data_IF_725690722871
#
_entry.id   IF_725690722871
#
_cell.length_a   1.000
_cell.length_b   1.000
_cell.length_c   1.000
_cell.angle_alpha   90.00
_cell.angle_beta   90.00
_cell.angle_gamma   90.00
#
_symmetry.space_group_name_H-M   'P 1'
#
loop_
_entity.id
_entity.type
_entity.pdbx_description
1 polymer ?
#
# COMPACT_ATOMS: atom_id res chain seq x y z
N UNK A 1 -6.85 24.91 6.93
CA UNK A 1 -5.69 24.37 6.77
C UNK A 1 -4.82 25.73 6.15
N UNK A 2 -3.73 25.98 7.03
CA UNK A 2 -2.89 27.29 6.85
C UNK A 2 -1.61 26.77 5.59
N UNK A 3 -1.47 27.81 5.05
CA UNK A 3 -0.25 27.42 3.49
C UNK A 3 1.17 26.49 4.39
N UNK A 4 1.19 27.10 4.95
CA UNK A 4 2.48 26.65 5.70
C UNK A 4 2.33 24.82 6.30
N UNK A 5 1.58 24.99 6.71
CA UNK A 5 0.83 23.78 7.08
C UNK A 5 0.60 22.56 6.20
N UNK A 6 0.21 22.51 4.53
CA UNK A 6 0.31 22.59 3.57
C UNK A 6 1.48 22.35 2.93
N UNK A 7 2.08 23.15 2.88
CA UNK A 7 4.00 22.79 2.32
C UNK A 7 4.54 21.67 3.46
N UNK A 8 4.44 21.74 4.65
CA UNK A 8 4.74 20.70 5.56
C UNK A 8 4.80 18.98 4.73
N UNK A 9 3.05 18.98 3.79
CA UNK A 9 2.85 17.64 3.44
C UNK A 9 3.19 17.73 2.21
N UNK A 10 4.41 18.26 1.59
CA UNK A 10 4.58 18.23 -0.14
C UNK A 10 3.44 19.03 -0.73
N UNK A 11 2.47 20.01 -0.12
CA UNK A 11 1.77 20.48 -1.22
C UNK A 11 2.35 21.76 -2.20
N UNK A 12 1.75 21.19 -3.75
CA UNK A 12 2.64 22.33 -4.66
C UNK A 12 1.33 22.72 -5.64
N UNK A 13 1.65 24.24 -5.99
CA UNK A 13 1.05 25.20 -6.33
C UNK A 13 0.60 24.64 -7.55
N UNK A 14 2.05 24.73 -8.55
CA UNK A 14 1.53 24.46 -9.87
C UNK A 14 1.00 22.95 -10.35
N UNK A 15 0.76 21.66 -9.25
CA UNK A 15 0.21 20.84 -9.54
C UNK A 15 -1.32 20.67 -9.33
N UNK A 16 -1.30 21.01 -8.22
CA UNK A 16 -3.08 21.76 -8.14
C UNK A 16 -3.65 22.66 -8.86
N UNK A 17 -2.72 23.75 -9.61
CA UNK A 17 -3.21 24.50 -10.10
C UNK A 17 -3.17 23.52 -12.02
N UNK A 18 -2.51 22.68 -11.74
CA UNK A 18 -2.77 22.32 -13.39
C UNK A 18 -4.30 20.92 -12.84
N UNK A 19 -4.37 20.25 -11.70
CA UNK A 19 -5.82 19.76 -11.21
C UNK A 19 -6.95 20.67 -11.55
N UNK A 20 -7.07 22.20 -10.80
CA UNK A 20 -8.23 22.60 -11.17
C UNK A 20 -8.41 23.03 -12.81
N UNK A 21 -7.39 22.98 -13.90
CA UNK A 21 -8.14 22.88 -14.89
C UNK A 21 -8.50 21.64 -15.42
N UNK A 22 -7.96 20.67 -14.86
CA UNK A 22 -8.33 18.81 -15.48
C UNK A 22 -9.51 18.86 -14.89
N UNK A 23 -10.15 19.39 -14.01
CA UNK A 23 -11.24 19.07 -13.16
C UNK A 23 -12.33 19.58 -13.68
N UNK A 24 -12.45 20.11 -14.72
CA UNK A 24 -13.58 20.55 -15.58
C UNK A 24 -13.85 19.64 -16.87
N UNK A 25 -12.84 18.80 -16.88
CA UNK A 25 -12.93 17.72 -18.07
C UNK A 25 -13.32 16.70 -17.65
N UNK A 26 -14.40 15.79 -18.13
CA UNK A 26 -14.45 14.87 -17.90
C UNK A 26 -13.79 13.62 -18.56
N UNK A 27 -12.88 13.30 -17.77
CA UNK A 27 -11.96 12.05 -18.37
C UNK A 27 -12.12 10.67 -17.90
N UNK A 28 -12.24 9.71 -18.97
CA UNK A 28 -12.01 8.56 -18.60
C UNK A 28 -10.74 8.18 -18.12
N UNK A 29 -10.78 7.48 -16.69
CA UNK A 29 -9.51 6.80 -16.42
C UNK A 29 -9.38 5.23 -16.70
N UNK A 30 -10.48 4.60 -17.96
CA UNK A 30 -10.13 3.58 -18.91
C UNK A 30 -8.93 3.57 -19.36
N UNK A 31 -7.73 2.41 -19.50
CA UNK A 31 -6.71 2.39 -20.11
C UNK A 31 -7.40 2.22 -21.60
N UNK A 32 -6.40 2.71 -22.38
CA UNK A 32 -6.24 2.60 -23.44
C UNK A 32 -5.33 1.60 -24.19
N UNK A 33 -5.02 0.68 -25.18
CA UNK A 33 -4.57 -0.46 -25.77
C UNK A 33 -4.86 -1.61 -25.67
N UNK A 34 -4.03 -2.78 -26.09
CA UNK A 34 -4.66 -4.24 -25.79
C UNK A 34 -4.43 -4.74 -24.91
N UNK A 35 -5.55 -4.56 -24.23
CA UNK A 35 -5.57 -5.71 -23.04
C UNK A 35 -6.05 -7.18 -22.83
N UNK A 36 -5.64 -7.91 -22.01
CA UNK A 36 -5.90 -9.23 -22.08
C UNK A 36 -5.13 -9.39 -20.81
N UNK A 37 -5.88 -10.79 -20.06
CA UNK A 37 -5.58 -11.72 -18.70
C UNK A 37 -4.16 -11.60 -18.87
N UNK A 38 -3.12 -11.29 -17.48
CA UNK A 38 -2.15 -11.64 -17.03
C UNK A 38 -2.30 -13.82 -17.19
N UNK A 39 -1.17 -13.77 -18.54
CA UNK A 39 -1.20 -15.73 -18.44
C UNK A 39 -0.72 -16.72 -16.78
N UNK A 40 -1.16 -17.49 -16.82
CA UNK A 40 -1.71 -18.49 -15.82
C UNK A 40 0.16 -18.36 -15.31
N UNK A 41 1.00 -18.88 -16.58
CA UNK A 41 2.67 -19.27 -16.24
C UNK A 41 3.39 -18.11 -15.71
N UNK A 42 2.78 -16.54 -16.28
CA UNK A 42 3.68 -15.54 -15.24
C UNK A 42 3.07 -15.03 -14.53
N UNK A 43 2.35 -15.74 -13.35
CA UNK A 43 1.88 -15.86 -11.71
C UNK A 43 2.48 -17.03 -10.99
N UNK A 44 3.81 -16.41 -10.71
CA UNK A 44 4.40 -17.64 -9.73
C UNK A 44 3.73 -18.05 -8.45
N UNK A 45 3.81 -19.01 -7.91
CA UNK A 45 2.94 -19.81 -6.81
C UNK A 45 3.87 -19.55 -5.71
N UNK A 46 3.29 -18.93 -4.33
CA UNK A 46 4.36 -19.33 -3.11
C UNK A 46 4.42 -20.83 -2.66
N UNK A 47 5.60 -21.64 -2.67
CA UNK A 47 5.60 -22.66 -2.30
C UNK A 47 4.67 -22.80 -0.74
N UNK A 48 3.74 -24.14 -1.23
CA UNK A 48 3.04 -24.50 0.45
C UNK A 48 3.79 -24.63 1.61
N UNK A 49 3.61 -24.19 2.93
CA UNK A 49 3.95 -24.40 4.25
C UNK A 49 4.68 -25.79 3.95
N UNK A 50 5.77 -26.26 5.00
CA UNK A 50 6.40 -27.37 5.23
C UNK A 50 7.12 -27.96 4.29
N UNK A 51 6.75 -27.47 3.02
CA UNK A 51 7.44 -27.97 1.73
C UNK A 51 8.76 -27.34 1.92
N UNK A 52 9.91 -28.48 1.19
CA UNK A 52 11.54 -27.97 0.85
C UNK A 52 11.76 -26.82 0.30
N UNK A 53 11.24 -26.49 -0.81
CA UNK A 53 11.13 -25.60 -1.74
C UNK A 53 10.90 -23.97 -0.85
N UNK A 54 9.44 -24.00 -0.04
CA UNK A 54 9.17 -23.15 0.78
C UNK A 54 9.90 -22.86 1.95
N UNK A 55 11.04 -23.85 2.76
CA UNK A 55 12.08 -24.20 3.71
C UNK A 55 13.07 -23.51 3.00
N UNK A 56 13.44 -23.56 1.62
CA UNK A 56 14.66 -22.77 1.29
C UNK A 56 14.51 -21.21 0.74
N UNK A 57 13.19 -21.23 0.30
CA UNK A 57 13.26 -19.22 0.25
C UNK A 57 13.01 -18.89 1.18
N UNK A 58 12.91 -19.62 2.42
CA UNK A 58 12.72 -18.79 3.92
C UNK A 58 14.35 -18.75 4.05
N UNK A 59 15.04 -19.62 3.93
CA UNK A 59 16.63 -19.52 4.57
C UNK A 59 17.21 -18.31 4.09
N UNK A 60 16.67 -18.38 2.87
CA UNK A 60 17.52 -17.20 1.85
C UNK A 60 17.06 -16.00 2.14
N UNK A 61 15.77 -15.68 2.41
CA UNK A 61 15.15 -14.48 2.84
C UNK A 61 15.82 -14.03 4.36
N UNK A 62 15.79 -15.22 5.28
CA UNK A 62 16.18 -14.76 6.46
C UNK A 62 17.78 -14.70 6.20
N UNK A 63 19.00 -14.71 5.40
CA UNK A 63 19.96 -14.72 5.52
C UNK A 63 19.62 -12.87 4.53
N UNK A 64 19.18 -12.74 3.84
CA UNK A 64 18.68 -10.93 3.55
C UNK A 64 18.46 -9.97 4.75
N UNK A 65 17.37 -10.69 5.13
CA UNK A 65 17.11 -9.95 6.49
C UNK A 65 18.44 -9.87 7.89
N UNK A 66 18.95 -10.90 8.08
CA UNK A 66 20.45 -11.01 8.76
C UNK A 66 21.12 -10.07 8.60
N UNK A 67 21.44 -9.59 7.14
CA UNK A 67 22.49 -8.90 6.48
C UNK A 67 22.03 -7.72 6.39
N UNK A 68 20.69 -7.00 7.12
CA UNK A 68 20.50 -6.00 6.75
C UNK A 68 19.74 -5.31 5.56
N UNK A 69 19.60 -6.25 4.90
CA UNK A 69 19.21 -5.13 3.57
C UNK A 69 17.47 -5.85 2.93
N UNK A 70 17.33 -5.68 4.28
CA UNK A 70 15.63 -5.67 4.15
C UNK A 70 14.98 -4.48 4.96
N UNK A 71 13.64 -3.99 4.92
CA UNK A 71 12.74 -2.82 5.74
C UNK A 71 11.90 -3.16 5.37
N UNK A 72 10.88 -2.72 6.12
CA UNK A 72 9.31 -2.92 6.29
C UNK A 72 8.56 -1.43 5.79
N UNK A 73 8.05 -1.34 4.98
CA UNK A 73 6.74 -0.27 4.50
C UNK A 73 5.62 -0.40 4.98
N UNK A 74 4.98 0.45 5.84
CA UNK A 74 3.27 0.62 6.09
C UNK A 74 2.66 1.73 5.79
N UNK A 75 1.93 1.33 4.93
CA UNK A 75 1.20 2.41 4.26
C UNK A 75 -0.14 2.85 5.38
N UNK A 76 -0.32 3.75 5.43
CA UNK A 76 -0.92 4.20 6.91
C UNK A 76 -1.58 5.89 6.63
N UNK A 77 -1.34 6.00 5.77
CA UNK A 77 -2.09 7.86 5.48
C UNK A 77 -3.68 7.17 5.47
N UNK A 78 -4.68 6.49 5.57
CA UNK A 78 -5.93 6.37 5.68
C UNK A 78 -6.21 6.89 6.85
N UNK A 79 -7.82 7.51 6.94
CA UNK A 79 -8.69 7.52 7.94
C UNK A 79 -9.79 6.17 8.22
N UNK A 80 -9.92 5.55 8.90
CA UNK A 80 -11.14 4.99 9.38
C UNK A 80 -12.64 5.36 10.03
N UNK A 81 -12.64 6.26 8.64
CA UNK A 81 -14.61 7.05 8.57
C UNK A 81 -15.68 6.27 8.92
N UNK A 82 -15.58 5.02 8.74
CA UNK A 82 -16.08 3.43 9.50
C UNK A 82 -16.01 3.28 10.71
N UNK A 83 -15.37 3.72 11.29
CA UNK A 83 -14.87 3.33 12.80
C UNK A 83 -14.65 4.42 13.33
N UNK A 84 -15.44 5.72 13.21
CA UNK A 84 -16.26 6.86 13.48
C UNK A 84 -14.98 7.89 13.06
N UNK A 85 -13.70 7.77 11.90
CA UNK A 85 -13.51 8.79 11.53
C UNK A 85 -12.12 8.83 12.15
N UNK A 86 -11.70 8.07 12.92
CA UNK A 86 -10.56 8.01 13.80
C UNK A 86 -9.46 7.42 13.01
N UNK A 87 -7.71 8.08 13.07
CA UNK A 87 -6.53 7.29 12.58
C UNK A 87 -6.75 5.71 12.44
N UNK A 88 -6.98 5.02 11.52
CA UNK A 88 -6.85 3.52 11.33
C UNK A 88 -6.02 2.90 12.12
N UNK A 89 -4.70 3.27 11.63
CA UNK A 89 -3.58 2.54 12.30
C UNK A 89 -3.71 2.85 13.63
N UNK A 90 -4.09 3.53 14.41
CA UNK A 90 -4.29 2.99 16.04
C UNK A 90 -5.49 2.48 16.99
N UNK A 91 -6.28 2.15 15.85
CA UNK A 91 -7.44 1.57 16.32
C UNK A 91 -7.38 0.19 16.70
N UNK A 92 -7.42 -0.39 17.17
CA UNK A 92 -7.52 -1.89 18.69
C UNK A 92 -7.65 -3.31 17.58
N UNK A 93 -6.95 -3.63 17.02
CA UNK A 93 -7.80 -4.74 15.86
C UNK A 93 -7.55 -6.64 16.93
N UNK A 94 -6.74 -6.46 17.50
CA UNK A 94 -6.37 -7.80 18.25
C UNK A 94 -6.15 -7.81 19.58
N UNK A 95 -7.09 -7.65 20.03
CA UNK A 95 -6.91 -7.41 21.72
C UNK A 95 -7.35 -6.30 21.68
N UNK A 96 -6.37 -5.51 22.66
CA UNK A 96 -5.94 -4.48 23.37
C UNK A 96 -5.09 -3.20 22.20
N UNK A 97 -4.04 -4.76 21.11
CA UNK A 97 -3.55 -3.71 19.93
C UNK A 97 -3.62 -3.42 18.96
N UNK A 98 -3.93 -1.92 18.56
CA UNK A 98 -3.88 -1.28 17.57
C UNK A 98 -3.24 -2.58 15.71
N UNK A 99 -3.78 -1.72 14.92
CA UNK A 99 -3.10 -2.18 13.57
C UNK A 99 -1.62 -2.45 13.23
N UNK A 100 -1.21 -0.63 13.80
CA UNK A 100 0.12 -0.51 13.79
C UNK A 100 1.27 -0.91 14.98
N UNK A 101 0.83 -1.72 15.93
CA UNK A 101 1.07 -2.47 17.23
C UNK A 101 1.41 -3.91 16.56
N UNK A 102 0.18 -4.81 15.87
CA UNK A 102 0.25 -5.46 14.95
C UNK A 102 1.29 -5.75 14.13
N UNK A 103 1.72 -4.70 13.13
CA UNK A 103 2.51 -4.59 12.00
C UNK A 103 4.04 -4.33 12.79
N UNK A 104 3.62 -3.68 13.80
CA UNK A 104 5.48 -3.44 13.91
C UNK A 104 5.70 -4.77 15.07
N UNK A 105 5.42 -5.16 15.80
CA UNK A 105 5.32 -6.75 16.42
C UNK A 105 5.86 -7.74 15.39
N UNK A 106 5.07 -8.16 14.81
CA UNK A 106 5.87 -8.71 13.36
C UNK A 106 7.14 -8.21 12.82
N UNK A 107 7.53 -7.08 12.52
CA UNK A 107 8.86 -6.45 11.83
C UNK A 107 9.86 -7.04 13.39
N UNK A 108 9.37 -6.15 14.39
CA UNK A 108 10.35 -6.21 15.32
C UNK A 108 10.37 -7.62 15.61
N UNK A 109 9.98 -9.07 15.23
CA UNK A 109 10.45 -10.24 15.98
C UNK A 109 11.75 -10.37 14.89
N UNK A 110 12.14 -10.30 13.99
CA UNK A 110 13.41 -9.86 13.17
C UNK A 110 14.56 -9.28 14.22
N UNK A 111 14.20 -8.15 14.85
CA UNK A 111 15.35 -7.54 15.47
C UNK A 111 15.32 -6.14 15.47
N UNK A 112 15.97 -5.39 15.72
CA UNK A 112 16.59 -3.93 15.23
C UNK A 112 17.35 -4.19 14.09
N UNK A 113 17.53 -4.79 13.11
CA UNK A 113 18.05 -4.82 11.81
C UNK A 113 16.88 -4.04 10.62
N UNK A 114 15.95 -4.56 11.02
CA UNK A 114 14.65 -4.10 9.86
C UNK A 114 13.87 -2.94 10.19
N UNK A 115 14.61 -1.87 9.44
CA UNK A 115 13.77 -0.76 9.67
C UNK A 115 12.39 -0.83 9.48
N UNK A 116 11.22 0.15 10.32
CA UNK A 116 9.92 0.24 9.77
C UNK A 116 9.78 1.76 8.82
N UNK A 117 9.28 1.99 7.71
CA UNK A 117 9.07 3.05 7.40
C UNK A 117 7.34 2.93 6.91
N UNK A 118 6.91 4.77 8.05
CA UNK A 118 5.16 4.47 8.11
C UNK A 118 4.73 5.57 7.02
N UNK A 119 4.45 5.45 5.75
CA UNK A 119 3.91 6.12 4.77
C UNK A 119 2.18 7.03 5.89
N UNK A 120 2.55 7.76 6.67
CA UNK A 120 1.41 8.13 6.73
C UNK A 120 0.54 9.86 6.11
N UNK A 121 -0.56 10.14 6.24
CA UNK A 121 -0.61 11.27 5.63
C UNK A 121 -0.84 12.75 6.21
N UNK A 122 -1.01 14.11 6.36
CA UNK A 122 -1.50 15.12 7.21
C UNK A 122 -2.26 15.09 7.88
N UNK A 123 -3.48 14.37 8.09
CA UNK A 123 -4.55 13.69 8.75
C UNK A 123 -3.82 13.04 10.15
N UNK A 124 -3.37 11.97 9.79
CA UNK A 124 -2.81 10.89 10.02
C UNK A 124 -0.95 10.91 10.81
N UNK A 125 -0.16 11.44 10.49
CA UNK A 125 1.03 11.94 10.29
C UNK A 125 1.19 12.05 12.03
N UNK A 126 1.09 13.30 13.04
CA UNK A 126 1.00 13.14 14.22
C UNK A 126 0.43 12.55 15.39
N UNK A 127 -0.98 12.21 14.72
CA UNK A 127 -1.61 10.72 15.85
C UNK A 127 -0.85 9.33 15.56
N UNK A 128 0.23 9.15 14.43
CA UNK A 128 0.55 7.86 14.50
C UNK A 128 2.28 8.03 14.90
N UNK A 129 2.56 9.35 14.96
CA UNK A 129 3.79 9.49 15.95
C UNK A 129 3.88 9.51 17.54
N UNK A 130 2.62 9.95 17.58
CA UNK A 130 2.30 10.05 19.07
C UNK A 130 1.97 8.64 20.01
N UNK A 131 1.14 7.90 18.55
CA UNK A 131 0.82 6.24 19.59
C UNK A 131 2.09 5.76 19.39
N UNK A 132 3.28 5.71 18.51
CA UNK A 132 4.25 5.02 18.32
C UNK A 132 4.94 5.77 19.82
N UNK A 133 4.73 6.65 20.15
CA UNK A 133 5.47 7.64 21.97
C UNK A 133 4.76 6.79 23.03
N UNK A 134 3.60 6.92 22.72
CA UNK A 134 2.53 6.38 24.17
C UNK A 134 2.94 4.76 24.48
N UNK A 135 2.86 4.31 23.35
CA UNK A 135 3.05 2.89 22.77
C UNK A 135 4.68 2.09 23.36
N UNK A 136 5.77 3.11 23.80
CA UNK A 136 6.95 2.76 23.13
C UNK A 136 7.66 1.88 22.27
N UNK A 137 6.98 2.33 21.57
CA UNK A 137 7.09 1.29 20.28
C UNK A 137 9.02 1.08 19.58
N UNK A 138 9.84 0.31 19.73
CA UNK A 138 11.13 0.43 19.67
C UNK A 138 11.65 0.03 18.43
N UNK A 139 12.59 0.30 18.50
CA UNK A 139 13.47 0.18 16.98
C UNK A 139 13.76 1.39 16.11
N UNK A 140 13.95 0.67 14.94
CA UNK A 140 14.38 2.44 14.17
C UNK A 140 12.86 2.26 12.97
N UNK A 141 12.32 3.02 13.49
CA UNK A 141 10.63 3.64 13.05
C UNK A 141 11.16 5.04 12.55
N UNK A 142 10.59 5.10 10.88
CA UNK A 142 10.76 6.26 10.37
C UNK A 142 9.10 6.69 10.08
N UNK A 143 8.64 8.09 10.65
CA UNK A 143 7.12 8.12 9.73
C UNK A 143 7.31 9.49 8.74
N UNK A 144 7.07 9.05 7.51
CA UNK A 144 6.53 9.78 6.68
C UNK A 144 5.92 10.54 6.21
N UNK A 145 4.86 11.82 5.80
CA UNK A 145 3.51 12.09 4.98
C UNK A 145 4.28 11.64 3.57
N UNK A 146 2.53 10.98 2.96
CA UNK A 146 2.15 11.25 1.35
C UNK A 146 2.08 12.71 1.35
N UNK A 147 2.00 12.69 -0.01
CA UNK A 147 1.37 14.36 -0.32
C UNK A 147 -0.22 14.75 -0.45
N UNK A 148 0.19 15.95 -0.20
CA UNK A 148 -1.18 16.49 -0.16
C UNK A 148 -1.94 17.94 -1.11
N UNK A 149 -3.12 17.82 -1.27
CA UNK A 149 -3.75 18.39 -2.72
C UNK A 149 -5.25 18.96 -1.90
N UNK A 150 -5.64 19.82 -2.62
CA UNK A 150 -6.96 20.61 -2.47
C UNK A 150 -7.84 20.09 -3.55
N UNK A 151 -9.27 19.82 -2.22
CA UNK A 151 -10.02 19.50 -3.45
C UNK A 151 -10.54 20.38 -3.92
N UNK A 152 -11.52 19.96 -5.12
CA UNK A 152 -11.89 20.79 -6.14
C UNK A 152 -13.29 20.59 -6.48
N UNK A 153 -13.98 21.96 -6.68
CA UNK A 153 -15.57 21.72 -7.33
C UNK A 153 -15.35 21.06 -8.73
N UNK A 154 -16.49 20.38 -9.22
CA UNK A 154 -16.52 19.91 -10.94
C UNK A 154 -16.08 20.63 -11.77
N UNK A 155 -16.29 22.05 -11.51
CA UNK A 155 -16.12 23.03 -12.43
C UNK A 155 -14.52 23.42 -12.19
N UNK A 156 -13.24 23.04 -11.26
CA UNK A 156 -12.22 23.71 -11.05
C UNK A 156 -11.91 24.52 -9.88
N UNK A 157 -12.79 25.16 -9.21
CA UNK A 157 -12.89 26.03 -8.26
C UNK A 157 -12.25 25.25 -7.00
N UNK A 158 -11.34 25.75 -5.72
CA UNK A 158 -10.93 25.47 -4.87
C UNK A 158 -12.52 25.02 -3.93
N UNK A 159 -12.34 23.40 -3.54
CA UNK A 159 -14.14 23.41 -2.56
C UNK A 159 -13.54 23.85 -1.41
N UNK A 160 -14.56 24.48 -0.50
CA UNK A 160 -14.88 25.06 0.44
C UNK A 160 -15.43 23.89 1.33
N UNK A 161 -15.32 23.52 2.82
CA UNK A 161 -15.98 22.35 3.21
C UNK A 161 -17.30 23.69 3.95
N UNK A 162 -18.05 23.00 4.77
CA UNK A 162 -19.49 23.88 5.95
C UNK A 162 -18.79 24.91 6.58
N UNK A 163 -17.41 25.19 7.01
CA UNK A 163 -16.98 25.79 7.83
C UNK A 163 -16.66 27.08 6.91
N UNK A 164 -16.26 27.02 5.75
CA UNK A 164 -15.70 27.82 4.71
C UNK A 164 -14.07 27.28 4.74
N UNK A 165 -13.64 26.97 4.90
CA UNK A 165 -12.05 26.11 5.23
C UNK A 165 -11.89 25.24 4.10
N UNK A 166 -10.42 25.60 2.84
CA UNK A 166 -10.16 24.83 2.06
C UNK A 166 -10.09 23.52 2.34
N UNK A 167 -11.22 22.29 1.85
CA UNK A 167 -10.74 20.81 1.91
C UNK A 167 -9.65 20.06 1.52
N UNK A 168 -8.74 19.65 2.40
CA UNK A 168 -7.20 18.94 1.81
C UNK A 168 -7.54 17.61 1.90
N UNK A 169 -7.05 16.73 1.51
CA UNK A 169 -7.09 15.58 0.58
C UNK A 169 -5.85 14.59 0.55
N UNK A 170 -5.12 13.52 0.99
CA UNK A 170 -4.02 13.33 0.78
C UNK A 170 -4.27 12.34 -0.89
N UNK A 171 -3.11 12.14 -1.60
CA UNK A 171 -3.30 12.05 -2.80
C UNK A 171 -2.65 10.90 -3.24
N UNK A 172 -3.27 9.80 -2.14
CA UNK A 172 -3.51 8.63 -2.60
C UNK A 172 -1.48 7.65 -2.57
N UNK A 173 -1.53 6.63 -2.44
CA UNK A 173 -0.72 5.34 -2.04
C UNK A 173 0.46 5.15 -3.21
N UNK A 174 -0.17 5.75 -4.26
CA UNK A 174 0.91 5.64 -5.21
C UNK A 174 2.04 7.25 -5.43
N UNK A 175 2.16 7.88 -4.38
CA UNK A 175 2.99 8.54 -3.75
C UNK A 175 4.35 8.15 -3.11
N UNK A 176 3.80 6.69 -2.82
CA UNK A 176 5.20 6.26 -1.99
C UNK A 176 6.40 6.56 -2.11
N UNK A 177 7.15 6.12 -3.21
CA UNK A 177 8.49 6.08 -4.08
C UNK A 177 8.81 7.67 -4.23
N UNK A 178 7.70 8.92 -4.14
CA UNK A 178 8.35 10.37 -4.20
C UNK A 178 8.29 10.65 -2.55
N UNK A 179 7.35 10.27 -1.88
CA UNK A 179 7.34 11.16 -0.37
C UNK A 179 8.57 10.31 0.35
N UNK A 180 9.04 9.04 0.15
CA UNK A 180 9.78 7.77 1.08
C UNK A 180 11.36 8.62 0.29
N UNK A 181 11.27 9.23 -1.06
CA UNK A 181 12.78 10.15 -1.59
C UNK A 181 12.88 11.55 -0.63
N UNK A 182 11.69 12.27 -0.89
CA UNK A 182 11.24 13.26 -0.01
C UNK A 182 12.02 13.21 1.39
N UNK A 183 11.39 12.44 2.10
CA UNK A 183 12.23 12.24 3.48
C UNK A 183 13.43 12.11 3.37
N UNK A 184 14.15 11.94 2.83
CA UNK A 184 15.30 11.20 3.12
C UNK A 184 15.48 9.60 3.74
N UNK A 185 14.46 9.06 3.48
CA UNK A 185 14.39 7.68 4.63
C UNK A 185 14.45 6.87 3.55
N UNK A 186 14.45 6.81 2.62
CA UNK A 186 14.94 5.67 1.58
C UNK A 186 16.58 5.71 1.18
N UNK A 187 17.19 7.32 1.13
CA UNK A 187 18.54 7.33 1.04
C UNK A 187 19.39 6.86 2.49
N UNK A 188 18.52 6.90 3.90
CA UNK A 188 19.21 6.66 5.04
C UNK A 188 18.81 5.49 4.66
N UNK A 189 18.19 4.39 4.26
CA UNK A 189 17.74 2.80 4.35
C UNK A 189 19.08 2.39 3.62
N UNK A 190 19.15 2.75 2.33
CA UNK A 190 20.14 2.57 1.21
C UNK A 190 21.63 2.86 1.72
N UNK A 191 21.78 3.99 2.17
CA UNK A 191 23.14 3.83 2.85
C UNK A 191 23.61 3.00 3.85
N UNK A 192 22.50 2.61 4.78
CA UNK A 192 22.44 1.21 5.74
C UNK A 192 22.57 -0.16 5.16
N UNK A 193 23.13 -0.31 3.64
CA UNK A 193 22.46 -1.13 3.01
C UNK A 193 21.42 -2.55 2.93
N UNK A 194 20.69 -1.33 3.17
CA UNK A 194 19.40 -1.77 2.82
C UNK A 194 18.76 -2.05 1.29
N UNK A 195 18.69 -2.56 0.56
CA UNK A 195 18.36 -3.11 -0.67
C UNK A 195 16.89 -3.62 -0.95
N UNK A 196 16.10 -4.20 0.04
CA UNK A 196 14.57 -4.72 -0.26
C UNK A 196 13.67 -3.96 0.59
N UNK A 197 12.81 -3.80 0.10
CA UNK A 197 11.14 -3.19 1.17
C UNK A 197 10.06 -3.86 0.70
N UNK A 198 9.57 -4.27 1.53
CA UNK A 198 8.30 -4.92 2.15
C UNK A 198 7.43 -4.03 2.21
N UNK A 199 6.72 -3.82 1.32
CA UNK A 199 5.35 -2.48 0.98
C UNK A 199 4.07 -3.16 1.62
N UNK A 200 3.30 -3.16 2.61
CA UNK A 200 2.02 -3.55 2.99
C UNK A 200 0.76 -2.12 3.38
N UNK A 201 -0.33 -2.61 3.40
CA UNK A 201 -1.09 -1.45 3.70
C UNK A 201 -1.21 -2.32 5.11
N UNK A 202 -1.63 -1.11 6.19
CA UNK A 202 -2.17 -0.74 7.45
C UNK A 202 -3.13 -1.76 8.03
N UNK A 203 -3.79 -2.38 7.39
CA UNK A 203 -5.29 -2.63 7.47
C UNK A 203 -5.25 -4.69 6.98
N UNK A 204 -4.60 -4.54 6.04
CA UNK A 204 -4.19 -6.01 6.01
C UNK A 204 -3.19 -6.59 6.93
N UNK A 205 -3.70 -7.23 7.81
CA UNK A 205 -2.86 -7.86 9.12
C UNK A 205 -2.15 -9.17 8.61
N UNK A 206 -2.61 -10.21 7.42
CA UNK A 206 -1.98 -10.98 6.99
C UNK A 206 -0.66 -10.96 6.51
N UNK A 207 -0.97 -9.37 5.58
CA UNK A 207 0.51 -9.26 5.17
C UNK A 207 1.58 -9.22 6.09
N UNK A 208 2.48 -10.24 6.33
CA UNK A 208 3.64 -10.03 7.82
C UNK A 208 4.73 -10.18 6.37
N UNK A 209 5.52 -9.55 7.17
CA UNK A 209 7.47 -10.05 6.98
C UNK A 209 7.77 -11.67 6.89
N UNK A 210 7.57 -11.36 5.73
CA UNK A 210 7.32 -13.33 5.23
C UNK A 210 8.96 -13.58 4.52
N UNK A 211 9.89 -14.07 5.23
CA UNK A 211 11.18 -14.38 4.36
C UNK A 211 11.32 -15.30 3.48
N UNK A 212 10.28 -16.03 3.42
CA UNK A 212 9.90 -16.86 2.25
C UNK A 212 9.50 -16.07 0.71
N UNK A 213 8.59 -14.81 1.19
CA UNK A 213 7.99 -13.70 0.20
C UNK A 213 9.53 -13.12 -0.16
N UNK A 214 10.82 -12.95 0.26
CA UNK A 214 11.61 -11.88 0.18
C UNK A 214 12.59 -12.88 -0.52
N UNK A 215 12.89 -14.55 -0.31
CA UNK A 215 13.64 -15.05 -0.75
C UNK A 215 13.20 -15.55 -2.45
N UNK A 216 11.67 -15.39 -2.65
CA UNK A 216 11.05 -15.64 -3.83
C UNK A 216 11.04 -14.46 -4.22
N UNK A 217 10.98 -13.09 -4.02
CA UNK A 217 11.25 -11.85 -5.28
C UNK A 217 12.80 -12.27 -5.10
N UNK A 218 13.81 -12.36 -4.39
CA UNK A 218 15.21 -12.06 -5.11
C UNK A 218 15.26 -13.80 -6.17
N UNK A 219 14.71 -14.50 -5.79
CA UNK A 219 15.25 -15.82 -7.28
C UNK A 219 14.42 -15.35 -8.30
N UNK A 220 12.84 -14.86 -8.56
CA UNK A 220 12.32 -14.28 -9.52
C UNK A 220 12.55 -12.84 -10.27
N UNK A 221 13.44 -12.38 -9.29
CA UNK A 221 14.43 -11.32 -9.69
C UNK A 221 13.17 -10.27 -9.87
N UNK A 222 13.87 -9.26 -10.71
CA UNK A 222 12.74 -8.08 -11.25
C UNK A 222 13.13 -6.80 -10.06
N UNK A 223 12.09 -5.51 -10.26
CA UNK A 223 12.54 -4.69 -9.01
C UNK A 223 11.22 -4.64 -8.37
N UNK A 224 10.05 -5.51 -8.85
CA UNK A 224 8.99 -5.54 -8.42
C UNK A 224 8.67 -6.75 -8.23
N UNK A 225 7.75 -7.12 -6.86
CA UNK A 225 6.97 -8.08 -6.50
C UNK A 225 6.17 -7.88 -6.62
N UNK A 226 4.59 -8.58 -6.80
CA UNK A 226 3.32 -8.00 -6.38
C UNK A 226 2.48 -9.50 -5.75
N UNK A 227 1.97 -9.22 -4.84
CA UNK A 227 1.03 -10.20 -4.22
C UNK A 227 -0.23 -10.25 -4.49
N UNK A 228 -0.65 -11.14 -5.25
CA UNK A 228 -2.29 -11.32 -5.74
C UNK A 228 -2.87 -12.26 -5.51
N UNK A 229 -4.16 -12.00 -4.68
CA UNK A 229 -4.43 -12.86 -4.39
C UNK A 229 -5.73 -13.66 -5.29
N UNK A 230 -6.21 -15.13 -4.91
CA UNK A 230 -7.80 -15.89 -5.54
C UNK A 230 -8.88 -14.61 -5.28
N UNK A 231 -9.55 -14.27 -6.86
CA UNK A 231 -10.73 -13.74 -6.96
C UNK A 231 -12.02 -14.72 -6.20
N UNK A 232 -12.73 -14.10 -4.85
CA UNK A 232 -14.14 -14.67 -4.53
C UNK A 232 -15.33 -13.08 -5.51
N UNK A 233 -16.29 -14.05 -5.57
CA UNK A 233 -17.88 -13.18 -5.95
C UNK A 233 -17.93 -12.17 -5.25
N UNK A 234 -17.90 -10.86 -5.31
CA UNK A 234 -17.68 -9.84 -4.71
C UNK A 234 -17.14 -9.09 -4.71
N UNK A 235 -15.88 -9.55 -4.97
CA UNK A 235 -14.31 -8.90 -4.95
C UNK A 235 -14.09 -7.68 -5.83
N UNK A 236 -14.05 -6.36 -5.72
CA UNK A 236 -13.82 -5.63 -6.43
C UNK A 236 -12.37 -4.52 -6.23
N UNK A 237 -11.77 -4.52 -7.04
CA UNK A 237 -10.24 -4.01 -7.16
C UNK A 237 -9.68 -4.04 -8.19
N UNK A 238 -8.24 -3.83 -8.71
CA UNK A 238 -7.34 -3.93 -9.52
C UNK A 238 -6.65 -5.18 -9.51
N UNK A 239 -6.43 -5.62 -10.62
CA UNK A 239 -5.93 -6.89 -11.35
C UNK A 239 -4.94 -7.03 -12.21
N UNK A 240 -3.72 -7.91 -11.93
CA UNK A 240 -3.07 -8.54 -13.33
C UNK A 240 -3.65 -8.44 -14.27
N UNK A 241 -2.95 -7.41 -15.21
CA UNK A 241 -3.50 -8.03 -16.77
C UNK A 241 -2.22 -7.34 -17.57
N UNK A 242 -1.61 -8.00 -19.01
CA UNK A 242 -1.44 -7.06 -19.94
C UNK A 242 -1.75 -6.32 -20.72
N UNK A 243 -0.93 -4.96 -20.67
CA UNK A 243 -1.39 -3.98 -21.46
C UNK A 243 -0.33 -3.78 -22.32
N UNK A 244 -0.79 -3.84 -23.60
CA UNK A 244 0.23 -3.39 -24.78
C UNK A 244 1.50 -4.37 -24.91
N UNK A 245 1.41 -5.51 -24.47
CA UNK A 245 2.45 -6.99 -24.09
C UNK A 245 3.38 -6.48 -22.53
N UNK A 246 3.07 -5.48 -21.58
CA UNK A 246 3.49 -5.21 -20.55
C UNK A 246 2.87 -5.99 -19.55
N UNK A 247 3.31 -6.88 -18.33
CA UNK A 247 2.06 -7.25 -17.16
C UNK A 247 2.35 -5.97 -16.05
N UNK A 248 0.89 -5.11 -16.05
CA UNK A 248 0.47 -4.48 -14.89
C UNK A 248 -0.84 -4.83 -14.04
N UNK A 249 -0.48 -3.79 -12.97
CA UNK A 249 -1.35 -4.03 -11.94
C UNK A 249 -2.67 -3.02 -13.17
N UNK A 250 -3.58 -3.21 -13.20
CA UNK A 250 -4.56 -1.92 -13.17
C UNK A 250 -5.58 -2.22 -12.63
N UNK A 251 -5.90 -1.03 -11.95
CA UNK A 251 -7.18 -0.70 -11.02
C UNK A 251 -8.47 -0.32 -11.81
N UNK A 252 -9.56 -1.00 -10.54
CA UNK A 252 -11.08 -1.70 -11.10
C UNK A 252 -11.36 -0.73 -11.73
N UNK A 253 -11.16 0.42 -11.67
CA UNK A 253 -12.00 1.60 -12.40
C UNK A 253 -11.29 2.51 -13.93
N UNK A 254 -9.86 1.26 -13.94
CA UNK A 254 -9.31 1.47 -15.12
C UNK A 254 -9.73 0.80 -16.17
N UNK A 255 -10.54 -0.76 -16.08
CA UNK A 255 -10.74 -1.43 -16.71
C UNK A 255 -11.73 -1.14 -17.99
N UNK A 256 -11.36 -0.82 -19.39
CA UNK A 256 -12.75 -0.41 -20.24
C UNK A 256 -13.89 -1.26 -19.62
N UNK A 257 -15.21 -1.06 -19.95
CA UNK A 257 -16.61 -1.52 -19.68
C UNK A 257 -16.52 -2.93 -20.46
N UNK A 258 -15.91 -2.94 -21.91
CA UNK A 258 -15.72 -3.90 -22.78
C UNK A 258 -15.19 -4.95 -22.20
N UNK A 259 -14.02 -5.13 -21.08
CA UNK A 259 -13.13 -5.72 -20.95
C UNK A 259 -13.91 -6.27 -20.06
N UNK A 260 -14.02 -7.80 -20.16
CA UNK A 260 -14.83 -9.39 -19.42
C UNK A 260 -13.55 -9.13 -17.37
N UNK A 261 -13.66 -8.37 -16.61
CA UNK A 261 -12.57 -8.69 -15.22
C UNK A 261 -12.80 -9.97 -14.96
N UNK A 262 -14.38 -10.67 -14.86
CA UNK A 262 -14.03 -11.87 -14.29
C UNK A 262 -13.23 -13.11 -15.10
N UNK A 263 -12.96 -12.99 -15.85
CA UNK A 263 -11.75 -13.63 -16.88
C UNK A 263 -10.31 -13.68 -16.13
N UNK A 264 -10.32 -12.48 -14.68
CA UNK A 264 -8.79 -12.41 -14.64
C UNK A 264 -9.16 -13.51 -13.03
N UNK A 265 -8.85 -14.78 -12.31
CA UNK A 265 -9.19 -15.07 -11.50
C UNK A 265 -8.22 -15.08 -10.21
N UNK A 266 -7.58 -13.47 -10.79
CA UNK A 266 -6.52 -13.18 -9.34
C UNK A 266 -6.95 -11.12 -9.13
N UNK A 267 -6.93 -10.48 -7.59
CA UNK A 267 -6.62 -9.22 -7.94
C UNK A 267 -5.83 -9.15 -6.85
N UNK A 268 -5.55 -7.46 -6.86
CA UNK A 268 -4.23 -6.88 -6.65
C UNK A 268 -4.27 -6.66 -4.86
N UNK A 269 -3.24 -7.40 -4.07
CA UNK A 269 -3.34 -7.22 -2.66
C UNK A 269 -3.27 -5.49 -1.88
N UNK A 270 -2.13 -5.29 -2.63
CA UNK A 270 -1.59 -3.60 -2.38
C UNK A 270 -0.29 -4.00 -1.54
N UNK A 271 0.44 -4.74 -1.59
CA UNK A 271 1.66 -5.80 -0.70
C UNK A 271 2.52 -6.31 -2.02
N UNK A 272 3.44 -5.19 -2.04
CA UNK A 272 4.76 -5.00 -3.13
C UNK A 272 6.20 -5.19 -2.01
N UNK A 273 6.92 -6.50 -2.91
CA UNK A 273 8.54 -6.21 -2.61
C UNK A 273 9.46 -5.58 -3.81
N UNK A 274 9.94 -4.01 -3.31
CA UNK A 274 10.53 -3.32 -3.89
C UNK A 274 11.93 -3.28 -3.95
N UNK A 275 12.21 -3.42 -5.05
CA UNK A 275 13.81 -2.81 -5.31
C UNK A 275 14.07 -1.69 -4.67
N UNK A 276 14.75 -1.32 -3.52
CA UNK A 276 15.43 0.07 -2.54
C UNK A 276 15.80 0.78 -4.07
N UNK A 277 16.74 0.32 -4.72
CA UNK A 277 17.59 1.21 -5.83
C UNK A 277 17.15 1.30 -7.15
N UNK A 278 16.09 0.99 -7.37
CA UNK A 278 15.17 1.37 -9.01
C UNK A 278 13.67 2.03 -8.47
N UNK A 279 13.33 1.72 -7.02
CA UNK A 279 12.84 3.12 -6.37
C UNK A 279 13.00 4.45 -6.37
N UNK A 280 14.33 4.44 -6.89
CA UNK A 280 14.89 5.59 -6.52
C UNK A 280 14.78 6.75 -7.67
N UNK A 281 13.76 6.94 -8.17
CA UNK A 281 13.89 7.74 -9.38
C UNK A 281 12.16 8.00 -9.65
N UNK A 282 12.43 9.24 -10.29
CA UNK A 282 11.48 9.91 -10.49
C UNK A 282 10.31 9.61 -11.55
N UNK A 283 9.16 8.69 -10.97
CA UNK A 283 8.26 7.99 -12.36
C UNK A 283 7.31 8.86 -13.01
N UNK A 284 7.24 8.77 -14.32
CA UNK A 284 6.05 9.95 -14.44
C UNK A 284 4.38 9.09 -13.88
N UNK A 285 4.45 8.98 -12.82
CA UNK A 285 2.93 8.44 -12.59
C UNK A 285 2.07 8.94 -13.11
N UNK A 286 0.65 8.85 -12.94
CA UNK A 286 -0.19 9.88 -14.09
C UNK A 286 -1.44 10.09 -12.21
N UNK A 287 -2.39 11.06 -12.45
CA UNK A 287 -2.97 11.21 -11.40
C UNK A 287 -4.17 11.11 -11.93
N UNK A 288 -4.90 9.95 -11.29
CA UNK A 288 -6.26 9.49 -11.81
C UNK A 288 -7.21 10.77 -11.32
N UNK A 289 -7.88 11.28 -12.03
CA UNK A 289 -9.56 12.13 -11.32
C UNK A 289 -10.69 11.50 -10.98
N UNK A 290 -10.88 11.23 -9.71
CA UNK A 290 -11.98 10.87 -9.04
C UNK A 290 -13.01 11.76 -8.16
N UNK A 291 -14.36 11.50 -8.76
CA UNK A 291 -15.52 11.99 -7.70
C UNK A 291 -15.82 11.68 -6.53
N UNK A 292 -15.75 12.41 -5.59
CA UNK A 292 -16.35 11.82 -4.61
C UNK A 292 -17.42 13.02 -4.01
N UNK A 293 -17.97 12.32 -2.90
CA UNK A 293 -19.35 12.93 -2.04
C UNK A 293 -18.58 13.41 -0.61
N UNK A 294 -18.35 14.47 -0.21
CA UNK A 294 -17.70 15.52 0.71
C UNK A 294 -19.06 16.42 1.31
N UNK A 295 -19.94 16.56 2.58
CA UNK A 295 -20.56 17.08 3.06
C UNK A 295 -22.15 17.21 1.98
N UNK A 296 -22.26 16.63 1.36
CA UNK A 296 -23.33 16.11 0.31
C UNK A 296 -22.91 16.87 -1.37
N UNK A 297 -21.83 17.34 -0.81
CA UNK A 297 -21.36 17.95 -2.75
C UNK A 297 -20.39 17.02 -3.29
N UNK A 298 -20.63 17.30 -4.54
CA UNK A 298 -19.57 16.70 -5.88
C UNK A 298 -18.43 17.25 -5.59
N UNK A 299 -17.24 16.62 -5.16
CA UNK A 299 -15.96 17.14 -5.54
C UNK A 299 -15.05 15.94 -6.01
N UNK A 300 -14.03 17.11 -6.64
CA UNK A 300 -12.80 16.28 -7.65
C UNK A 300 -11.87 15.87 -6.61
N UNK A 301 -10.90 14.79 -6.40
CA UNK A 301 -10.33 14.61 -6.24
C UNK A 301 -8.77 14.43 -7.41
N UNK A 302 -7.57 14.23 -7.21
CA UNK A 302 -7.03 13.60 -7.88
C UNK A 302 -5.78 12.41 -7.32
N UNK A 303 -5.51 11.40 -7.54
CA UNK A 303 -5.31 10.41 -6.73
C UNK A 303 -3.94 9.51 -7.74
N UNK A 304 -2.97 9.33 -7.11
CA UNK A 304 -2.13 8.11 -7.44
C UNK A 304 -1.69 7.13 -7.00
N UNK A 305 -2.27 5.73 -7.93
CA UNK A 305 -1.93 4.37 -7.50
C UNK A 305 -0.43 3.55 -7.33
N UNK A 306 -0.37 3.18 -5.99
CA UNK A 306 1.10 2.29 -5.98
C UNK A 306 1.20 1.30 -7.24
N UNK A 307 0.14 0.88 -7.52
CA UNK A 307 0.06 -0.77 -8.57
C UNK A 307 1.02 -0.22 -9.92
N UNK A 308 0.62 1.30 -9.97
CA UNK A 308 1.23 1.85 -11.24
C UNK A 308 2.22 1.94 -11.68
N UNK A 309 3.47 1.63 -10.57
CA UNK A 309 4.57 1.44 -10.62
C UNK A 309 5.01 -0.11 -11.63
N UNK A 310 3.98 -0.77 -11.56
CA UNK A 310 4.32 -1.74 -12.49
C UNK A 310 4.34 -1.78 -13.87
N UNK A 311 4.22 -0.39 -14.63
CA UNK A 311 4.07 0.30 -15.67
C UNK A 311 5.48 0.49 -16.02
N UNK A 312 6.06 0.59 -15.21
CA UNK A 312 7.44 1.35 -15.05
C UNK A 312 8.83 0.64 -14.74
N UNK A 313 8.53 -0.49 -13.65
CA UNK A 313 9.24 -1.32 -12.99
C UNK A 313 9.26 -3.04 -13.66
N UNK A 314 10.07 -3.62 -13.87
CA UNK A 314 9.82 -4.86 -14.23
C UNK A 314 9.30 -5.53 -13.32
N UNK A 315 8.09 -6.29 -13.38
CA UNK A 315 7.66 -6.85 -11.91
C UNK A 315 6.85 -8.38 -12.13
N UNK A 316 7.18 -8.86 -11.33
CA UNK A 316 6.58 -10.53 -11.03
C UNK A 316 5.34 -10.45 -10.32
N UNK A 317 4.51 -11.80 -10.37
CA UNK A 317 3.50 -11.49 -9.66
C UNK A 317 3.36 -12.50 -9.32
N UNK A 318 3.02 -12.76 -7.61
CA UNK A 318 3.08 -14.25 -6.78
C UNK A 318 1.48 -14.55 -6.51
N UNK A 319 0.87 -16.09 -6.97
CA UNK A 319 -0.37 -16.28 -6.00
C UNK A 319 0.10 -16.58 -4.91
N UNK A 320 -0.57 -15.71 -3.81
CA UNK A 320 -0.70 -16.05 -2.25
C UNK A 320 -2.50 -16.88 -1.76
N UNK A 321 -1.52 -17.69 -0.63
CA UNK A 321 -3.10 -17.99 -0.24
C UNK A 321 -3.82 -17.30 0.51
N UNK A 322 -5.43 -17.00 0.30
CA UNK A 322 -6.05 -16.09 0.98
C UNK A 322 -6.58 -16.52 2.51
N UNK A 323 -6.48 -17.76 2.31
CA UNK A 323 -7.18 -18.39 3.78
C UNK A 323 -6.77 -19.41 4.36
N UNK A 324 -6.69 -19.43 5.54
CA UNK A 324 -6.11 -20.69 6.70
C UNK A 324 -5.05 -19.87 7.21
N UNK A 325 -3.81 -20.75 8.25
CA UNK A 325 -2.91 -20.03 8.74
C UNK A 325 -2.04 -19.69 7.83
N UNK A 326 -1.93 -20.06 6.32
CA UNK A 326 -0.67 -18.91 5.30
C UNK A 326 -1.16 -17.97 5.08
N UNK A 327 -2.69 -17.55 4.85
CA UNK A 327 -3.19 -16.34 4.59
C UNK A 327 -2.29 -14.94 4.12
N UNK A 328 -2.25 -14.63 3.42
CA UNK A 328 -1.48 -13.31 3.27
C UNK A 328 -2.15 -11.95 3.50
N UNK A 329 -3.69 -12.27 3.14
CA UNK A 329 -4.80 -11.00 2.65
C UNK A 329 -6.12 -11.31 3.42
N UNK A 330 -5.76 -9.75 4.20
CA UNK A 330 -6.84 -10.57 5.47
C UNK A 330 -7.17 -8.66 5.40
N UNK A 331 -7.75 -8.11 4.85
CA UNK A 331 -7.85 -6.76 4.77
C UNK A 331 -9.25 -6.23 5.59
N UNK A 332 -9.35 -5.46 6.29
CA UNK A 332 -10.26 -5.00 7.45
C UNK A 332 -10.94 -3.57 6.96
N UNK A 333 -12.24 -3.63 6.54
CA UNK A 333 -12.45 -2.40 6.14
C UNK A 333 -13.56 -1.42 6.84
N UNK A 334 -14.37 -2.50 7.83
CA UNK A 334 -14.88 -1.76 8.97
C UNK A 334 -15.03 -2.68 10.36
N UNK A 335 -16.00 -2.51 11.48
CA UNK A 335 -15.47 -3.19 12.56
C UNK A 335 -16.10 -4.26 12.41
N UNK A 336 -17.46 -4.76 11.64
CA UNK A 336 -17.85 -5.98 11.42
C UNK A 336 -17.12 -6.81 10.84
N UNK A 337 -16.54 -6.14 9.76
CA UNK A 337 -15.66 -7.23 9.35
C UNK A 337 -14.60 -7.39 10.27
N UNK A 338 -14.22 -6.75 10.56
CA UNK A 338 -12.53 -7.03 11.81
C UNK A 338 -13.36 -8.07 12.76
N UNK A 339 -14.42 -7.66 13.23
CA UNK A 339 -15.02 -9.28 14.73
C UNK A 339 -14.81 -10.50 14.04
N UNK A 340 -15.64 -10.10 12.71
CA UNK A 340 -15.51 -11.16 11.62
C UNK A 340 -14.12 -11.98 11.71
N UNK A 341 -13.51 -11.13 11.11
CA UNK A 341 -11.98 -11.86 10.67
C UNK A 341 -11.18 -12.18 12.30
N UNK A 342 -11.34 -11.60 13.17
CA UNK A 342 -10.61 -11.28 14.33
C UNK A 342 -9.82 -12.92 14.48
N UNK A 343 -10.91 -14.13 14.45
CA UNK A 343 -10.63 -15.80 14.68
C UNK A 343 -9.06 -15.64 13.72
N UNK A 344 -9.26 -15.59 12.49
CA UNK A 344 -8.59 -16.21 11.59
C UNK A 344 -7.07 -14.95 11.98
N UNK A 345 -7.38 -13.65 11.41
CA UNK A 345 -6.29 -12.83 12.21
C UNK A 345 -4.76 -13.78 13.00
N UNK A 346 -5.98 -13.78 14.45
CA UNK A 346 -5.27 -14.68 15.47
C UNK A 346 -4.47 -15.68 14.95
N UNK A 347 -5.15 -16.65 14.32
CA UNK A 347 -4.29 -17.96 13.69
C UNK A 347 -3.46 -17.66 13.42
N UNK A 348 -3.34 -16.69 11.64
CA UNK A 348 -2.37 -16.33 11.28
C UNK A 348 -1.13 -15.94 11.84
N UNK A 349 -1.24 -14.62 13.22
CA UNK A 349 -0.34 -14.36 13.77
C UNK A 349 0.09 -15.32 14.41
N UNK A 350 -0.09 -15.96 15.04
CA UNK A 350 0.03 -17.19 15.61
C UNK A 350 1.12 -18.26 14.74
N UNK A 351 0.50 -18.46 13.58
CA UNK A 351 1.72 -19.52 12.68
C UNK A 351 2.89 -18.38 12.10
N UNK A 352 2.62 -17.29 12.42
CA UNK A 352 4.26 -16.44 12.15
C UNK A 352 5.03 -16.11 13.18
N UNK A 353 5.00 -16.84 14.20
CA UNK A 353 5.30 -16.29 15.56
C UNK A 353 5.60 -15.19 15.68
N UNK A 354 4.85 -14.14 15.42
CA UNK A 354 4.74 -12.39 15.73
C UNK A 354 4.08 -12.56 17.32
N UNK A 355 2.94 -13.06 17.46
CA UNK A 355 2.08 -13.28 18.95
C UNK A 355 2.61 -14.34 20.14
N UNK A 356 3.96 -14.81 20.27
CA UNK A 356 3.93 -15.77 21.84
C UNK A 356 4.06 -14.07 22.54
N UNK A 357 3.41 -14.23 23.22
CA UNK A 357 2.94 -13.46 24.19
C UNK A 357 2.84 -14.16 25.63
#
# INVERSE_FOLDING_TARGET
>A
MKSDELARYGYDEAVQSAFARRAAQATSNAVTGNLSPLPASQIARLPALGTPDRARLRDAGLELIGDGKVGAVVLAGGMATRFGGVVKAVVPALGEKSFLEIKHADIAAFGKKVPMLVMSSFATHDAIKQHIADKKLSGTIDVFPQLVALRLTPTGELYKDASGEVSPYATGHGDLTFALRASGALARFRAAGGTTLLMSNVDNLAATLDPAIIGLHHELGGAMTVEVAPKIAGDKGGAPAMLDGTPQIIEGFRFPPTFDQDSIDVFNTNTFVLDAALIDHDFELPYYRVEKTVDGDKVIQFERLAGELTAFLPSRFIRIERDGADSRFLPVKDPEELERQRPLIGEVMRSRRSFEG
#
